data_IF_991702566036
#
_entry.id   IF_991702566036
#
_cell.length_a   1.000
_cell.length_b   1.000
_cell.length_c   1.000
_cell.angle_alpha   90.00
_cell.angle_beta   90.00
_cell.angle_gamma   90.00
#
_symmetry.space_group_name_H-M   'P 1'
#
loop_
_entity.id
_entity.type
_entity.pdbx_description
1 polymer ?
#
# COMPACT_ATOMS: atom_id res chain seq x y z
N UNK A 1 53.49 -3.44 4.52
CA UNK A 1 51.73 -3.87 4.72
C UNK A 1 52.16 -5.33 4.04
N UNK A 2 51.69 -6.41 4.74
CA UNK A 2 51.63 -7.88 4.41
C UNK A 2 51.24 -7.80 2.99
N UNK A 3 51.82 -9.25 1.64
CA UNK A 3 51.24 -9.56 0.98
C UNK A 3 50.10 -9.45 0.66
N UNK A 4 49.33 -10.77 1.83
CA UNK A 4 48.26 -10.59 1.58
C UNK A 4 47.05 -9.58 1.87
N UNK A 5 47.53 -8.56 2.46
CA UNK A 5 46.68 -7.17 2.79
C UNK A 5 46.54 -6.19 1.13
N UNK A 6 47.92 -6.48 0.74
CA UNK A 6 47.75 -5.68 -1.22
C UNK A 6 47.09 -6.24 -1.70
N UNK A 7 46.60 -7.95 -1.66
CA UNK A 7 45.98 -8.19 -2.91
C UNK A 7 44.32 -8.59 -2.16
N UNK A 8 44.14 -8.67 -0.97
CA UNK A 8 42.86 -8.42 -0.48
C UNK A 8 42.28 -7.16 -0.45
N UNK A 9 42.90 -6.26 -0.37
CA UNK A 9 42.07 -4.78 -0.31
C UNK A 9 41.61 -4.29 -1.67
N UNK A 10 41.81 -4.04 -2.44
CA UNK A 10 41.50 -4.14 -3.78
C UNK A 10 40.21 -4.72 -4.46
N UNK A 11 40.21 -6.03 -4.15
CA UNK A 11 39.37 -7.23 -4.36
C UNK A 11 37.95 -6.64 -3.51
N UNK A 12 38.03 -6.46 -2.30
CA UNK A 12 37.23 -6.25 -1.21
C UNK A 12 36.67 -4.77 -1.83
N UNK A 13 37.23 -3.60 -1.92
CA UNK A 13 37.10 -2.42 -2.08
C UNK A 13 36.05 -2.62 -3.94
N UNK A 14 36.28 -3.64 -4.57
CA UNK A 14 35.80 -3.75 -5.67
C UNK A 14 34.46 -4.39 -5.45
N UNK A 15 34.29 -5.71 -4.54
CA UNK A 15 32.87 -6.22 -3.87
C UNK A 15 31.76 -5.35 -3.27
N UNK A 16 32.49 -4.37 -2.98
CA UNK A 16 32.21 -3.42 -1.97
C UNK A 16 31.08 -2.49 -2.87
N UNK A 17 32.13 -1.93 -3.62
CA UNK A 17 31.20 -0.73 -4.90
C UNK A 17 30.40 -1.21 -5.67
N UNK A 18 30.33 -2.83 -6.04
CA UNK A 18 29.62 -3.28 -6.63
C UNK A 18 28.43 -4.12 -5.98
N UNK A 19 28.55 -4.09 -4.93
CA UNK A 19 27.35 -4.94 -3.94
C UNK A 19 26.55 -3.13 -3.42
N UNK A 20 26.99 -2.27 -3.45
CA UNK A 20 26.69 -0.68 -2.53
C UNK A 20 25.73 -0.67 -4.15
N UNK A 21 26.24 -0.53 -5.37
CA UNK A 21 25.49 -0.27 -6.88
C UNK A 21 24.64 -1.43 -7.12
N UNK A 22 24.08 -2.88 -6.48
CA UNK A 22 22.91 -3.69 -6.49
C UNK A 22 22.28 -2.99 -5.67
N UNK A 23 22.34 -3.01 -4.76
CA UNK A 23 21.63 -2.63 -3.11
C UNK A 23 21.19 -1.54 -3.97
N UNK A 24 21.22 -0.22 -4.18
CA UNK A 24 21.37 1.22 -4.20
C UNK A 24 19.80 0.91 -5.43
N UNK A 25 20.50 0.02 -6.45
CA UNK A 25 19.41 -0.03 -7.86
C UNK A 25 18.35 -0.81 -7.27
N UNK A 26 18.64 -2.22 -6.77
CA UNK A 26 17.01 -2.49 -5.89
C UNK A 26 15.85 -2.07 -5.31
N UNK A 27 16.59 -1.06 -4.18
CA UNK A 27 15.84 0.11 -3.44
C UNK A 27 15.15 0.98 -4.55
N UNK A 28 16.16 1.69 -5.59
CA UNK A 28 15.28 2.74 -6.54
C UNK A 28 14.26 2.13 -7.64
N UNK A 29 14.37 0.89 -7.61
CA UNK A 29 13.51 -0.51 -8.53
C UNK A 29 12.16 -0.40 -7.07
N UNK A 30 12.32 -1.09 -6.18
CA UNK A 30 11.35 -0.98 -5.15
C UNK A 30 10.48 -0.23 -4.68
N UNK A 31 10.88 0.91 -4.71
CA UNK A 31 10.47 2.17 -4.30
C UNK A 31 9.62 2.65 -5.71
N UNK A 32 9.55 2.22 -6.93
CA UNK A 32 9.13 2.64 -8.03
C UNK A 32 7.72 1.87 -8.43
N UNK A 33 8.32 0.21 -8.00
CA UNK A 33 7.09 -0.42 -8.03
C UNK A 33 5.96 -0.23 -7.35
N UNK A 34 6.30 0.14 -5.77
CA UNK A 34 5.87 0.18 -4.69
C UNK A 34 4.79 1.27 -4.81
N UNK A 35 5.63 2.32 -5.31
CA UNK A 35 4.73 3.59 -5.78
C UNK A 35 3.40 3.58 -6.71
N UNK A 36 3.74 2.44 -7.85
CA UNK A 36 3.29 2.71 -8.88
C UNK A 36 2.17 1.26 -8.59
N UNK A 37 2.36 0.93 -7.53
CA UNK A 37 1.20 -0.38 -7.16
C UNK A 37 0.41 0.41 -6.21
N UNK A 38 0.59 1.16 -5.28
CA UNK A 38 -0.18 2.00 -4.81
C UNK A 38 -1.28 2.69 -5.19
N UNK A 39 -0.66 3.51 -6.19
CA UNK A 39 -1.92 4.73 -6.78
C UNK A 39 -2.63 3.65 -7.71
N UNK A 40 -2.12 2.56 -8.31
CA UNK A 40 -3.24 1.40 -8.98
C UNK A 40 -4.07 0.83 -8.40
N UNK A 41 -3.75 0.77 -6.76
CA UNK A 41 -4.53 -0.18 -5.92
C UNK A 41 -5.70 0.88 -5.27
N UNK A 42 -5.50 2.06 -4.83
CA UNK A 42 -5.87 3.53 -4.81
C UNK A 42 -6.99 3.90 -6.08
N UNK A 43 -6.97 3.54 -7.08
CA UNK A 43 -7.33 3.90 -8.09
C UNK A 43 -8.34 2.79 -8.48
N UNK A 44 -7.66 1.42 -8.30
CA UNK A 44 -9.52 0.70 -8.23
C UNK A 44 -9.94 0.86 -7.25
N UNK A 45 -9.80 0.78 -5.54
CA UNK A 45 -10.82 0.95 -4.74
C UNK A 45 -10.98 2.43 -4.60
N UNK A 46 -11.02 3.12 -4.97
CA UNK A 46 -12.05 4.69 -5.10
C UNK A 46 -13.19 4.03 -6.17
N UNK A 47 -12.49 2.99 -7.44
CA UNK A 47 -13.49 3.00 -8.67
C UNK A 47 -14.47 1.73 -7.96
N UNK A 48 -13.93 1.18 -7.00
CA UNK A 48 -15.06 0.18 -6.71
C UNK A 48 -15.73 0.84 -5.42
N UNK A 49 -15.91 1.69 -4.53
CA UNK A 49 -16.43 2.21 -3.66
C UNK A 49 -17.41 3.32 -4.46
N UNK A 50 -16.60 4.01 -5.36
CA UNK A 50 -17.47 4.60 -6.13
C UNK A 50 -18.36 4.57 -7.16
N UNK A 51 -18.32 2.82 -7.82
CA UNK A 51 -19.52 2.05 -8.60
C UNK A 51 -20.82 2.02 -6.96
N UNK A 52 -19.97 1.16 -5.95
CA UNK A 52 -20.86 0.90 -4.91
C UNK A 52 -21.45 1.99 -4.14
N UNK A 53 -21.05 2.84 -3.96
CA UNK A 53 -22.03 4.14 -3.66
C UNK A 53 -22.77 4.61 -4.87
N UNK A 54 -22.56 5.24 -6.34
CA UNK A 54 -23.76 5.04 -6.81
C UNK A 54 -24.55 3.91 -6.78
N UNK A 55 -24.22 3.10 -7.21
CA UNK A 55 -25.42 1.89 -7.28
C UNK A 55 -26.40 2.18 -6.10
N UNK A 56 -26.31 2.43 -4.94
CA UNK A 56 -26.51 2.18 -3.90
C UNK A 56 -27.72 3.33 -3.55
N UNK A 57 -27.08 4.81 -4.12
CA UNK A 57 -27.81 6.13 -4.70
C UNK A 57 -28.65 5.92 -5.51
N UNK A 58 -28.65 5.28 -6.32
CA UNK A 58 -29.81 4.78 -7.71
C UNK A 58 -30.58 3.98 -7.29
N UNK A 59 -30.31 2.90 -6.84
CA UNK A 59 -31.01 1.47 -6.14
C UNK A 59 -32.35 2.41 -5.14
N UNK A 60 -31.18 3.22 -4.13
CA UNK A 60 -32.77 4.18 -3.46
C UNK A 60 -33.52 4.77 -3.58
N UNK A 61 -32.64 5.46 -4.78
CA UNK A 61 -33.83 6.96 -5.36
C UNK A 61 -35.12 5.92 -5.93
N UNK A 62 -34.74 4.76 -7.12
CA UNK A 62 -36.02 4.17 -7.58
C UNK A 62 -36.52 3.81 -6.81
N UNK A 63 -35.87 2.92 -5.66
CA UNK A 63 -37.19 2.27 -4.49
C UNK A 63 -37.78 3.30 -4.17
N UNK A 64 -37.84 4.14 -4.04
CA UNK A 64 -38.48 5.62 -3.08
C UNK A 64 -39.63 5.72 -4.18
N UNK A 65 -39.08 5.85 -5.22
CA UNK A 65 -39.78 6.31 -6.59
C UNK A 65 -40.90 5.46 -6.99
N UNK A 66 -40.33 4.35 -6.94
CA UNK A 66 -41.49 3.30 -7.51
C UNK A 66 -42.88 3.36 -5.65
N UNK A 67 -42.02 3.92 -4.56
CA UNK A 67 -42.79 3.34 -3.11
C UNK A 67 -43.96 4.66 -3.64
N UNK A 68 -43.41 5.89 -3.78
CA UNK A 68 -44.60 6.64 -4.00
C UNK A 68 -45.26 6.58 -4.88
N UNK A 69 -45.31 5.36 -5.68
CA UNK A 69 -46.15 5.36 -6.61
C UNK A 69 -47.03 4.34 -6.39
N UNK A 70 -46.83 3.30 -5.45
CA UNK A 70 -47.56 2.57 -4.94
C UNK A 70 -49.16 2.95 -4.59
N UNK A 71 -50.19 2.13 -5.09
CA UNK A 71 -51.43 2.95 -4.80
C UNK A 71 -51.81 2.39 -3.64
N UNK A 72 -51.54 2.36 -2.38
CA UNK A 72 -51.40 2.48 -0.98
C UNK A 72 -51.41 4.21 -0.51
N UNK A 73 -50.17 4.09 -0.94
CA UNK A 73 -49.34 5.37 -0.70
C UNK A 73 -50.47 7.00 -1.66
N UNK A 74 -50.92 6.46 -2.53
CA UNK A 74 -52.15 7.35 -3.42
C UNK A 74 -53.11 7.28 -2.75
N UNK A 75 -53.65 5.93 -2.65
CA UNK A 75 -55.08 5.68 -1.85
C UNK A 75 -54.92 6.78 -0.47
N UNK A 76 -53.86 6.93 0.60
CA UNK A 76 -53.73 7.75 1.75
C UNK A 76 -53.35 9.14 1.63
N UNK A 77 -52.36 9.57 0.21
CA UNK A 77 -52.30 10.63 0.26
C UNK A 77 -53.97 11.37 -0.54
N UNK A 78 -54.68 10.72 -1.05
CA UNK A 78 -56.07 11.03 -1.23
C UNK A 78 -57.28 11.10 -0.29
N UNK A 79 -57.50 10.01 0.47
CA UNK A 79 -57.57 9.96 1.82
C UNK A 79 -57.24 11.60 2.74
N UNK A 80 -56.37 11.75 2.75
CA UNK A 80 -55.49 12.85 3.75
C UNK A 80 -56.30 14.61 2.91
N UNK A 81 -56.52 14.52 1.49
CA UNK A 81 -56.93 15.40 1.04
C UNK A 81 -58.97 15.36 1.73
N UNK A 82 -59.36 14.76 2.21
CA UNK A 82 -60.92 14.52 2.39
C UNK A 82 -61.06 14.65 4.02
N UNK A 83 -59.95 15.13 4.61
CA UNK A 83 -59.74 15.41 6.51
C UNK A 83 -59.17 16.62 6.57
N UNK A 84 -60.58 17.37 7.50
CA UNK A 84 -60.40 18.67 7.59
C UNK A 84 -58.79 18.72 8.83
N UNK A 85 -58.48 17.18 9.96
CA UNK A 85 -57.57 16.80 10.77
C UNK A 85 -57.32 15.75 10.66
N UNK A 86 -56.31 15.34 10.74
CA UNK A 86 -55.49 13.94 10.34
C UNK A 86 -56.26 12.88 11.68
N UNK A 87 -57.17 12.09 11.40
CA UNK A 87 -57.27 10.88 12.83
C UNK A 87 -56.16 9.75 12.83
N UNK A 88 -55.65 9.66 13.14
CA UNK A 88 -54.09 8.89 13.39
C UNK A 88 -54.96 7.31 14.26
N UNK A 89 -56.03 7.26 14.66
CA UNK A 89 -56.65 5.60 14.72
C UNK A 89 -57.72 5.63 13.79
N UNK A 90 -57.87 6.34 12.56
CA UNK A 90 -58.38 6.24 11.57
C UNK A 90 -57.66 4.16 10.61
N UNK A 91 -58.44 3.75 10.51
CA UNK A 91 -57.86 2.48 9.49
C UNK A 91 -57.36 2.41 8.45
N UNK A 92 -57.19 3.59 7.77
CA UNK A 92 -56.67 4.31 6.51
C UNK A 92 -54.87 4.33 6.73
N UNK A 93 -55.07 5.04 8.10
CA UNK A 93 -53.65 5.50 8.76
C UNK A 93 -52.78 4.12 9.37
N UNK A 94 -53.90 3.27 9.62
CA UNK A 94 -52.93 1.78 10.50
C UNK A 94 -52.44 1.09 9.32
N UNK A 95 -53.02 0.71 8.12
CA UNK A 95 -53.04 0.29 7.00
C UNK A 95 -51.95 0.69 6.12
N UNK A 96 -51.98 2.09 5.80
CA UNK A 96 -50.52 3.20 5.42
C UNK A 96 -49.65 2.36 6.43
N UNK A 97 -49.30 2.92 7.63
CA UNK A 97 -48.01 1.94 8.36
C UNK A 97 -47.63 0.90 8.06
N UNK A 98 -48.69 -0.19 8.40
CA UNK A 98 -48.26 -1.61 8.11
C UNK A 98 -47.59 -1.67 6.98
N UNK A 99 -48.02 -1.27 5.88
CA UNK A 99 -47.53 -1.56 4.56
C UNK A 99 -45.99 -0.33 4.22
N UNK A 100 -45.96 0.19 4.63
CA UNK A 100 -44.47 1.44 4.37
C UNK A 100 -43.54 0.70 5.43
N UNK A 101 -43.81 0.50 7.16
CA UNK A 101 -42.80 -0.37 7.42
C UNK A 101 -42.33 -1.59 7.70
N UNK A 102 -43.34 -2.80 6.18
CA UNK A 102 -42.86 -3.80 6.01
C UNK A 102 -41.78 -3.44 4.86
N UNK A 103 -42.34 -2.90 4.08
CA UNK A 103 -41.24 -1.91 2.91
C UNK A 103 -40.06 -1.72 2.95
N UNK A 104 -39.82 -0.80 4.29
CA UNK A 104 -38.49 -0.51 5.41
C UNK A 104 -37.86 -1.83 5.51
N UNK A 105 -38.50 -2.39 6.35
CA UNK A 105 -37.95 -3.98 6.50
C UNK A 105 -36.96 -4.76 5.32
N UNK A 106 -37.76 -4.59 4.20
CA UNK A 106 -37.16 -5.56 2.83
C UNK A 106 -35.95 -4.35 2.26
N UNK A 107 -35.98 -3.21 2.55
CA UNK A 107 -34.54 -2.50 1.97
C UNK A 107 -33.58 -2.00 2.85
N UNK A 108 -32.74 -2.48 3.23
CA UNK A 108 -31.71 -2.17 4.27
C UNK A 108 -31.22 -0.48 3.97
N UNK A 109 -31.08 -0.27 3.06
CA UNK A 109 -30.56 1.29 2.96
C UNK A 109 -31.28 2.60 3.33
N UNK A 110 -33.09 2.34 3.57
CA UNK A 110 -33.92 3.39 3.78
C UNK A 110 -34.08 2.72 5.43
N UNK A 111 -33.46 3.59 6.49
CA UNK A 111 -34.07 3.79 8.21
C UNK A 111 -35.23 4.22 8.43
N UNK A 112 -35.91 4.65 7.81
CA UNK A 112 -37.31 5.22 7.97
C UNK A 112 -38.17 6.12 6.60
N UNK A 113 -39.48 5.60 6.91
CA UNK A 113 -40.05 6.38 5.70
C UNK A 113 -41.10 7.58 6.45
N UNK A 114 -41.04 8.68 6.02
CA UNK A 114 -42.25 9.35 6.62
C UNK A 114 -43.06 10.19 5.48
N UNK A 115 -44.20 10.66 5.62
CA UNK A 115 -45.04 11.09 4.84
C UNK A 115 -45.92 12.52 5.45
N UNK A 116 -45.18 13.73 4.12
CA UNK A 116 -45.68 14.86 4.25
C UNK A 116 -46.68 14.83 3.98
N UNK A 117 -47.74 16.22 4.34
CA UNK A 117 -49.10 16.75 3.57
C UNK A 117 -48.63 17.93 2.71
N UNK A 118 -49.87 18.36 2.08
CA UNK A 118 -49.74 19.59 0.96
C UNK A 118 -48.92 20.95 2.41
N UNK A 119 -48.88 20.63 3.01
CA UNK A 119 -48.40 21.76 4.35
C UNK A 119 -46.89 21.22 4.70
N UNK A 120 -46.58 20.21 4.52
CA UNK A 120 -45.10 19.98 4.83
C UNK A 120 -45.41 19.19 6.07
N UNK A 121 -46.46 19.23 6.73
CA UNK A 121 -46.64 18.39 7.94
C UNK A 121 -46.44 16.85 8.35
N UNK A 122 -45.79 16.47 8.95
CA UNK A 122 -45.52 14.63 8.92
C UNK A 122 -47.14 14.40 9.36
N UNK A 123 -47.85 13.71 8.14
CA UNK A 123 -48.68 12.60 9.19
C UNK A 123 -48.42 11.22 9.24
N UNK A 124 -47.41 10.94 8.82
CA UNK A 124 -47.29 9.35 9.29
C UNK A 124 -45.74 9.31 9.13
N UNK A 125 -45.36 8.33 9.79
CA UNK A 125 -43.83 7.90 10.05
C UNK A 125 -43.73 6.19 10.53
N UNK A 126 -42.78 5.77 10.13
CA UNK A 126 -42.19 4.86 9.85
C UNK A 126 -41.87 4.25 11.82
N UNK A 127 -41.20 5.19 12.25
CA UNK A 127 -40.83 5.58 13.90
C UNK A 127 -41.80 5.89 14.98
N UNK A 128 -43.05 6.00 14.09
CA UNK A 128 -44.30 6.46 15.49
C UNK A 128 -43.34 7.62 16.05
N UNK A 129 -42.54 8.59 15.23
CA UNK A 129 -42.05 9.75 15.58
C UNK A 129 -41.90 11.25 15.07
N UNK A 130 -41.99 12.28 15.53
CA UNK A 130 -42.02 13.67 14.70
C UNK A 130 -43.14 13.93 14.02
N UNK A 131 -44.28 13.03 13.85
CA UNK A 131 -45.81 13.24 13.80
C UNK A 131 -46.12 14.52 14.13
N UNK A 132 -46.67 15.07 12.92
CA UNK A 132 -47.72 17.09 13.31
C UNK A 132 -46.64 17.85 13.50
N UNK A 133 -45.12 16.99 13.07
CA UNK A 133 -43.67 18.53 12.50
C UNK A 133 -44.11 19.25 11.41
N UNK A 134 -43.92 20.39 11.45
CA UNK A 134 -43.64 20.78 9.84
C UNK A 134 -42.08 20.28 9.35
N UNK A 135 -42.15 20.11 8.44
CA UNK A 135 -40.91 20.07 7.32
C UNK A 135 -40.60 20.82 6.20
N UNK A 136 -42.00 21.70 5.78
CA UNK A 136 -41.99 22.85 4.82
C UNK A 136 -40.49 23.82 4.24
N UNK A 137 -39.78 23.49 5.30
CA UNK A 137 -38.45 24.55 5.17
C UNK A 137 -36.99 23.46 4.71
N UNK A 138 -37.60 22.44 4.79
CA UNK A 138 -36.68 21.25 3.59
C UNK A 138 -36.40 21.70 2.38
N UNK A 139 -35.37 21.49 1.88
CA UNK A 139 -35.54 21.00 0.70
C UNK A 139 -36.16 20.59 -0.35
N UNK A 140 -35.63 19.07 0.31
CA UNK A 140 -36.26 17.93 -0.12
C UNK A 140 -38.17 17.79 -0.62
N UNK A 141 -38.48 18.87 0.93
CA UNK A 141 -39.85 18.99 0.54
C UNK A 141 -40.24 19.94 -0.78
N UNK A 142 -39.52 20.96 -0.72
CA UNK A 142 -39.64 21.93 -1.82
C UNK A 142 -39.22 21.45 -3.00
N UNK A 143 -38.79 20.63 -3.20
CA UNK A 143 -38.78 20.11 -4.39
C UNK A 143 -39.46 19.50 -4.82
N UNK A 144 -39.50 18.50 -3.90
CA UNK A 144 -40.64 17.61 -4.56
C UNK A 144 -42.07 18.19 -4.89
N UNK A 145 -42.13 18.99 -3.89
CA UNK A 145 -43.58 19.58 -4.06
C UNK A 145 -43.70 20.26 -5.46
N UNK A 146 -42.58 20.66 -5.97
CA UNK A 146 -42.30 21.04 -7.67
C UNK A 146 -42.37 20.05 -8.54
N UNK A 147 -42.81 18.52 -7.93
CA UNK A 147 -42.69 17.90 -8.97
C UNK A 147 -41.37 17.15 -9.18
N UNK A 148 -40.35 17.18 -8.48
CA UNK A 148 -39.30 16.88 -8.54
C UNK A 148 -38.83 15.63 -7.37
N UNK A 149 -38.38 14.57 -7.76
CA UNK A 149 -37.36 13.95 -7.11
C UNK A 149 -36.05 14.65 -6.18
N UNK A 150 -35.90 14.83 -4.98
CA UNK A 150 -34.94 15.59 -4.73
C UNK A 150 -33.76 14.53 -3.44
N UNK A 151 -32.64 14.81 -3.30
CA UNK A 151 -31.73 14.50 -2.54
C UNK A 151 -31.44 15.94 -1.25
N UNK A 152 -31.12 15.42 -0.44
CA UNK A 152 -31.07 16.79 0.51
C UNK A 152 -29.84 15.80 2.01
N UNK A 153 -28.44 16.55 1.94
CA UNK A 153 -28.22 16.03 3.14
C UNK A 153 -26.95 16.23 3.24
N UNK A 154 -25.75 15.85 3.73
CA UNK A 154 -26.04 15.24 5.50
C UNK A 154 -27.03 16.31 6.05
N UNK A 155 -27.96 16.34 6.70
CA UNK A 155 -28.37 16.53 7.79
C UNK A 155 -28.63 15.64 9.10
N UNK A 156 -28.79 16.35 10.24
CA UNK A 156 -29.52 15.72 11.46
C UNK A 156 -31.22 15.78 11.45
N UNK A 157 -30.87 14.06 11.68
CA UNK A 157 -32.38 13.49 12.03
C UNK A 157 -33.13 14.66 13.22
N UNK A 158 -34.37 14.95 12.82
CA UNK A 158 -34.58 15.94 14.27
C UNK A 158 -35.20 14.47 15.03
N UNK A 159 -35.38 13.51 14.83
CA UNK A 159 -36.06 12.24 15.55
C UNK A 159 -35.31 11.53 16.82
N UNK A 160 -34.29 11.41 16.14
CA UNK A 160 -33.11 10.20 16.58
C UNK A 160 -31.40 11.24 16.60
N UNK A 161 -31.02 12.41 16.04
CA UNK A 161 -30.17 12.78 16.24
C UNK A 161 -28.65 12.39 15.42
N UNK A 162 -28.87 11.52 14.24
CA UNK A 162 -28.12 10.73 13.68
C UNK A 162 -27.93 11.60 12.21
N UNK A 163 -27.12 11.38 11.81
CA UNK A 163 -26.62 12.04 10.04
C UNK A 163 -27.45 11.09 9.10
N UNK A 164 -28.48 12.39 8.18
CA UNK A 164 -28.68 11.11 7.12
C UNK A 164 -28.96 11.95 5.70
N UNK A 165 -29.03 11.30 5.16
CA UNK A 165 -29.62 11.73 3.51
C UNK A 165 -31.55 11.51 3.44
N UNK A 166 -31.53 12.66 3.10
CA UNK A 166 -32.71 12.73 2.89
C UNK A 166 -33.66 12.48 1.28
N UNK A 167 -34.32 11.82 1.13
CA UNK A 167 -34.99 11.33 -0.48
C UNK A 167 -36.15 11.77 -0.32
N UNK A 168 -36.33 12.61 -1.23
CA UNK A 168 -38.38 13.45 -1.22
C UNK A 168 -38.32 13.14 -2.86
N UNK A 169 -39.48 12.22 -2.58
CA UNK A 169 -40.22 11.84 -3.85
C UNK A 169 -41.70 12.26 -3.98
N UNK A 170 -42.36 13.17 -4.75
CA UNK A 170 -43.67 13.58 -5.18
C UNK A 170 -44.64 12.52 -5.24
N UNK A 171 -45.77 12.22 -4.25
CA UNK A 171 -46.63 11.57 -4.63
C UNK A 171 -48.12 12.45 -5.32
N UNK A 172 -48.01 11.75 -6.31
CA UNK A 172 -48.91 12.02 -7.31
C UNK A 172 -50.80 11.97 -7.26
N UNK A 173 -51.98 12.28 -6.69
CA UNK A 173 -53.42 12.15 -7.07
C UNK A 173 -53.67 13.05 -8.09
N UNK A 174 -54.20 12.39 -8.89
CA UNK A 174 -55.05 13.26 -10.13
C UNK A 174 -53.71 14.00 -11.01
N UNK A 175 -52.83 13.83 -10.80
CA UNK A 175 -52.04 14.89 -11.77
C UNK A 175 -51.57 15.33 -11.52
N UNK A 176 -52.00 16.01 -9.57
CA UNK A 176 -51.45 17.13 -9.06
C UNK A 176 -50.17 16.31 -7.98
N UNK A 177 -49.54 16.86 -7.51
CA UNK A 177 -48.50 16.97 -6.02
C UNK A 177 -49.64 16.82 -4.51
N UNK A 178 -49.87 15.78 -4.03
CA UNK A 178 -50.38 15.61 -2.83
C UNK A 178 -49.90 15.26 -1.82
N UNK A 179 -48.48 15.18 -1.95
CA UNK A 179 -47.69 15.03 -0.75
C UNK A 179 -46.33 14.57 -1.06
N UNK A 180 -45.64 14.24 0.00
CA UNK A 180 -44.36 14.10 -0.04
C UNK A 180 -43.91 12.93 0.21
N UNK A 181 -43.58 11.57 -0.10
CA UNK A 181 -42.92 10.41 0.51
C UNK A 181 -41.23 10.99 0.50
N UNK A 182 -41.02 10.50 1.72
CA UNK A 182 -39.22 10.93 2.73
C UNK A 182 -38.91 9.75 2.74
N UNK A 183 -37.91 9.47 2.32
CA UNK A 183 -36.93 8.50 2.74
C UNK A 183 -35.84 8.87 4.03
N UNK A 184 -35.13 8.31 5.17
CA UNK A 184 -34.31 8.82 5.24
C UNK A 184 -33.02 7.84 5.24
N UNK A 185 -31.82 7.62 5.09
CA UNK A 185 -30.69 6.60 4.34
C UNK A 185 -29.60 7.02 5.42
N UNK A 186 -29.76 6.18 6.90
CA UNK A 186 -28.62 6.44 7.61
C UNK A 186 -26.99 6.43 7.13
N UNK A 187 -26.50 7.96 7.63
CA UNK A 187 -24.94 7.72 7.11
C UNK A 187 -23.72 6.63 7.93
N UNK A 188 -24.13 6.11 8.61
CA UNK A 188 -23.14 5.09 9.49
C UNK A 188 -23.17 3.55 8.97
N UNK A 189 -24.81 3.68 8.32
CA UNK A 189 -24.67 2.40 7.76
C UNK A 189 -24.18 2.41 6.37
N UNK A 190 -24.17 3.56 5.53
CA UNK A 190 -23.38 3.80 4.36
C UNK A 190 -21.83 3.49 4.70
N UNK A 191 -21.80 3.92 5.38
CA UNK A 191 -20.06 4.03 5.78
C UNK A 191 -19.29 2.69 6.48
N UNK A 192 -20.31 2.20 7.33
CA UNK A 192 -20.19 0.75 7.27
C UNK A 192 -19.66 -0.51 6.34
N UNK A 193 -20.69 0.09 5.20
CA UNK A 193 -20.76 -1.24 4.26
C UNK A 193 -20.33 -0.82 3.02
N UNK A 194 -20.11 0.63 2.75
CA UNK A 194 -18.58 0.86 1.64
C UNK A 194 -17.99 1.47 1.91
N UNK A 195 -17.04 2.11 3.01
CA UNK A 195 -15.70 2.81 3.26
C UNK A 195 -14.70 2.26 4.53
N UNK A 196 -15.68 1.44 5.31
CA UNK A 196 -15.33 0.86 6.45
C UNK A 196 -14.53 -0.61 6.02
N UNK A 197 -15.07 -1.34 5.32
CA UNK A 197 -14.59 -2.38 5.01
C UNK A 197 -13.28 -2.47 4.20
N UNK A 198 -12.94 -1.10 3.78
CA UNK A 198 -11.75 -0.75 2.47
C UNK A 198 -10.49 -0.32 3.61
N UNK A 199 -10.04 -1.64 3.49
CA UNK A 199 -8.85 -1.86 4.17
C UNK A 199 -7.73 -1.99 3.42
N UNK A 200 -6.87 -0.23 3.18
CA UNK A 200 -5.85 -0.23 2.19
C UNK A 200 -4.51 -1.03 3.01
N UNK A 201 -4.52 -1.88 3.14
CA UNK A 201 -3.34 -2.63 4.02
C UNK A 201 -3.48 -2.32 5.63
N UNK A 202 -4.57 -1.76 5.86
CA UNK A 202 -4.75 -1.29 7.82
C UNK A 202 -3.98 0.01 7.80
N UNK A 203 -3.70 1.06 6.44
CA UNK A 203 -3.16 2.30 6.61
C UNK A 203 -3.50 3.26 5.83
N UNK A 204 -4.47 2.98 4.56
CA UNK A 204 -5.17 4.64 3.92
C UNK A 204 -5.99 4.49 4.63
N UNK A 205 -7.05 5.64 4.18
CA UNK A 205 -8.41 5.94 4.31
C UNK A 205 -9.36 5.93 3.30
N UNK A 206 -10.66 5.72 2.92
CA UNK A 206 -11.54 6.41 2.15
C UNK A 206 -12.43 7.26 2.61
N UNK A 207 -13.17 8.46 2.25
CA UNK A 207 -13.90 8.94 2.91
C UNK A 207 -14.51 9.82 1.33
N UNK A 208 -15.39 10.16 1.41
CA UNK A 208 -16.07 11.60 0.24
C UNK A 208 -17.30 12.42 0.96
N UNK A 209 -16.76 13.67 -0.11
CA UNK A 209 -16.89 14.76 0.20
C UNK A 209 -17.85 15.35 -0.39
N UNK A 210 -19.24 16.13 -0.47
CA UNK A 210 -19.75 17.05 -1.74
C UNK A 210 -18.60 17.96 -2.42
N UNK A 211 -19.49 18.03 -3.34
CA UNK A 211 -19.26 19.66 -3.79
C UNK A 211 -18.56 20.78 -3.89
N UNK A 212 -18.95 21.03 -2.32
CA UNK A 212 -18.20 22.25 -1.20
C UNK A 212 -17.32 21.81 -0.39
N UNK A 213 -17.23 20.18 -0.79
CA UNK A 213 -15.20 20.31 -0.02
C UNK A 213 -16.16 19.64 1.20
N UNK A 214 -17.60 19.68 1.84
CA UNK A 214 -17.42 19.07 2.84
C UNK A 214 -17.67 17.43 2.82
N UNK A 215 -17.21 17.11 4.35
CA UNK A 215 -17.02 15.48 4.60
C UNK A 215 -18.21 15.09 4.76
N UNK A 216 -18.46 13.98 4.31
CA UNK A 216 -20.22 13.15 4.03
C UNK A 216 -19.57 12.13 4.66
N UNK A 217 -18.83 11.33 4.32
CA UNK A 217 -18.91 10.02 4.76
C UNK A 217 -17.32 9.60 5.05
N UNK A 218 -16.75 9.01 6.08
CA UNK A 218 -15.49 9.21 6.87
C UNK A 218 -15.45 8.12 7.88
N UNK A 219 -14.83 7.12 7.77
CA UNK A 219 -13.99 6.35 8.96
C UNK A 219 -14.04 6.84 10.36
N UNK A 220 -13.60 8.17 10.77
CA UNK A 220 -13.72 8.56 12.05
C UNK A 220 -15.29 9.31 12.04
N UNK A 221 -15.93 8.93 12.45
CA UNK A 221 -17.37 9.81 12.22
C UNK A 221 -17.94 11.20 13.13
N UNK A 222 -16.64 11.46 13.88
CA UNK A 222 -16.77 13.11 14.45
C UNK A 222 -16.14 13.49 13.69
N UNK A 223 -15.31 13.58 12.16
CA UNK A 223 -15.87 13.94 10.95
C UNK A 223 -16.98 14.49 10.00
N UNK A 224 -17.64 13.52 10.50
CA UNK A 224 -19.13 13.83 9.71
C UNK A 224 -19.82 14.27 10.48
N UNK A 225 -19.90 14.65 11.37
CA UNK A 225 -20.43 15.08 12.76
C UNK A 225 -20.38 16.74 12.94
N UNK A 226 -19.38 17.22 12.76
CA UNK A 226 -18.88 18.57 12.95
C UNK A 226 -18.68 19.32 11.34
N UNK A 227 -19.30 18.88 10.54
CA UNK A 227 -19.23 19.35 9.68
C UNK A 227 -17.96 19.87 8.72
N UNK A 228 -17.20 19.00 9.26
CA UNK A 228 -15.94 18.90 9.02
C UNK A 228 -15.38 19.04 7.12
N UNK A 229 -14.84 20.54 7.19
CA UNK A 229 -14.46 20.51 5.18
C UNK A 229 -13.21 20.10 5.30
N UNK A 230 -12.56 19.73 3.78
CA UNK A 230 -11.23 18.65 3.65
C UNK A 230 -10.45 20.85 3.33
N UNK A 231 -9.03 20.26 2.68
CA UNK A 231 -8.18 21.52 2.95
C UNK A 231 -8.89 22.25 1.23
N UNK A 232 -8.41 23.27 1.20
CA UNK A 232 -8.53 24.49 0.21
C UNK A 232 -7.88 23.29 -1.12
N UNK A 233 -6.43 23.11 -0.51
CA UNK A 233 -5.33 22.41 -1.73
C UNK A 233 -6.07 20.84 -2.18
N UNK A 234 -6.93 20.66 -1.44
CA UNK A 234 -7.96 19.15 -1.70
C UNK A 234 -8.75 19.47 -2.99
N UNK A 235 -9.21 20.38 -2.38
CA UNK A 235 -10.89 20.93 -3.20
C UNK A 235 -10.32 21.47 -4.67
N UNK A 236 -9.48 22.22 -4.37
CA UNK A 236 -9.02 22.91 -5.81
C UNK A 236 -8.53 21.63 -6.45
N UNK A 237 -7.42 20.50 -5.94
CA UNK A 237 -7.13 19.48 -6.92
C UNK A 237 -7.91 18.58 -7.10
N UNK A 238 -9.68 18.29 -6.51
CA UNK A 238 -10.57 17.55 -7.54
C UNK A 238 -11.65 18.74 -7.98
N UNK A 239 -11.57 20.35 -8.25
CA UNK A 239 -12.68 20.75 -8.60
C UNK A 239 -13.08 20.28 -10.13
N UNK A 240 -11.90 20.10 -10.85
CA UNK A 240 -12.46 20.08 -12.39
C UNK A 240 -12.93 18.77 -12.51
N UNK A 241 -13.60 18.10 -11.17
CA UNK A 241 -13.69 16.49 -11.03
C UNK A 241 -13.75 15.77 -11.96
N UNK A 242 -13.94 14.39 -12.41
CA UNK A 242 -13.64 13.21 -12.65
C UNK A 242 -12.81 11.97 -11.91
N UNK A 243 -11.88 11.91 -12.48
CA UNK A 243 -10.66 11.15 -11.73
C UNK A 243 -9.07 11.60 -12.04
N UNK A 244 -8.06 11.05 -10.49
CA UNK A 244 -7.41 11.29 -10.90
C UNK A 244 -6.82 11.44 -9.44
N UNK A 245 -5.03 11.89 -9.01
CA UNK A 245 -4.37 11.64 -8.42
C UNK A 245 -3.24 12.69 -8.42
N UNK A 246 -3.21 13.74 -7.08
CA UNK A 246 -2.77 14.37 -6.11
C UNK A 246 -1.77 13.95 -5.01
N UNK A 247 -0.37 14.82 -4.79
CA UNK A 247 -0.01 14.64 -3.29
C UNK A 247 -0.77 15.66 -2.85
N UNK A 248 -0.62 15.83 -1.89
CA UNK A 248 -0.76 16.66 -0.38
C UNK A 248 -0.37 16.68 0.83
N UNK A 249 0.39 17.91 1.48
CA UNK A 249 0.89 17.62 2.92
C UNK A 249 -0.25 17.92 3.95
N UNK A 250 0.04 17.29 4.71
CA UNK A 250 -1.02 17.79 5.96
C UNK A 250 -0.06 17.23 7.30
N UNK A 251 -0.06 18.59 8.69
CA UNK A 251 0.52 18.15 9.73
C UNK A 251 2.34 17.60 9.39
N UNK A 252 2.55 18.07 8.60
CA UNK A 252 4.38 18.11 7.79
C UNK A 252 4.53 16.27 7.25
N UNK A 253 3.22 15.83 6.76
CA UNK A 253 3.39 14.24 6.35
C UNK A 253 2.71 14.67 5.03
N UNK A 254 3.37 14.32 3.87
CA UNK A 254 2.90 14.02 2.51
C UNK A 254 2.19 12.62 2.46
N UNK A 255 0.83 12.94 2.05
CA UNK A 255 0.03 11.86 1.36
C UNK A 255 -0.30 11.79 -0.06
N UNK A 256 -0.57 10.65 -0.98
CA UNK A 256 -0.60 10.42 -2.02
C UNK A 256 -2.33 9.90 -1.91
N UNK A 257 -2.99 10.97 -2.83
CA UNK A 257 -4.57 10.86 -2.93
C UNK A 257 -5.04 10.23 -3.85
N UNK A 258 -6.04 9.77 -4.08
CA UNK A 258 -6.65 9.09 -5.53
C UNK A 258 -7.87 9.73 -5.33
N UNK A 259 -8.91 10.10 -6.65
CA UNK A 259 -9.93 10.32 -6.37
C UNK A 259 -10.66 10.33 -7.61
N UNK A 260 -12.47 9.55 -7.28
CA UNK A 260 -13.23 9.93 -8.62
C UNK A 260 -14.49 10.89 -8.21
N UNK A 261 -14.78 11.57 -8.66
CA UNK A 261 -16.54 12.41 -8.60
C UNK A 261 -17.20 11.71 -9.85
N UNK A 262 -18.48 11.50 -8.95
CA UNK A 262 -19.63 10.94 -9.04
C UNK A 262 -20.63 11.82 -10.01
N UNK A 263 -21.43 11.02 -10.66
CA UNK A 263 -22.76 12.09 -11.26
C UNK A 263 -23.52 13.00 -10.55
N UNK A 264 -23.40 12.64 -9.30
CA UNK A 264 -23.97 13.87 -8.47
C UNK A 264 -22.90 14.68 -7.97
N UNK A 265 -21.82 15.10 -8.07
CA UNK A 265 -21.05 15.94 -7.77
C UNK A 265 -20.44 15.36 -6.65
N UNK A 266 -20.72 14.24 -5.70
CA UNK A 266 -20.04 13.71 -4.85
C UNK A 266 -18.38 12.94 -5.05
N UNK A 267 -17.75 13.15 -4.63
CA UNK A 267 -15.89 13.11 -4.87
C UNK A 267 -15.76 11.85 -3.75
N UNK A 268 -15.34 10.59 -3.77
CA UNK A 268 -14.61 9.33 -3.50
C UNK A 268 -13.16 9.67 -3.41
N UNK A 269 -12.74 9.95 -2.02
CA UNK A 269 -10.78 10.21 -1.78
C UNK A 269 -10.55 8.92 -1.22
N UNK A 270 -9.40 8.12 -1.48
CA UNK A 270 -8.26 7.49 -1.11
C UNK A 270 -7.49 8.37 -0.94
N UNK A 271 -6.54 7.90 0.24
CA UNK A 271 -5.93 8.73 0.74
C UNK A 271 -4.17 7.98 2.24
N UNK A 272 -3.18 7.92 1.46
CA UNK A 272 -2.18 7.00 1.89
C UNK A 272 -0.86 7.68 2.88
N UNK A 273 -0.65 7.41 3.68
CA UNK A 273 0.70 8.15 4.04
C UNK A 273 1.46 8.01 3.70
N UNK A 274 2.68 8.83 2.73
CA UNK A 274 3.95 8.57 2.27
C UNK A 274 4.76 7.55 2.63
N UNK A 275 5.06 8.26 4.38
CA UNK A 275 6.04 7.25 5.36
C UNK A 275 5.73 5.91 5.26
N UNK A 276 4.28 5.74 5.22
CA UNK A 276 3.83 4.32 5.65
C UNK A 276 4.19 3.39 4.15
N UNK A 277 3.61 3.96 3.25
CA UNK A 277 4.06 3.42 1.74
C UNK A 277 5.30 3.00 1.83
N UNK A 278 6.48 3.76 2.53
CA UNK A 278 8.08 3.51 2.49
C UNK A 278 8.60 2.87 3.74
N UNK A 279 7.15 2.47 4.88
CA UNK A 279 7.86 1.26 5.66
C UNK A 279 8.36 0.22 5.09
N UNK A 280 7.43 -0.21 4.18
CA UNK A 280 7.74 -1.53 3.57
C UNK A 280 9.02 -1.75 2.69
N UNK A 281 9.32 -0.67 2.20
CA UNK A 281 10.52 -0.81 1.22
C UNK A 281 11.99 -0.44 2.26
N UNK A 282 11.30 -0.14 3.14
CA UNK A 282 12.88 0.12 4.27
C UNK A 282 12.66 -0.83 4.58
N UNK A 283 12.11 -1.93 5.24
CA UNK A 283 12.18 -2.70 5.85
C UNK A 283 12.92 -3.72 4.90
N UNK A 284 12.07 -3.94 3.75
CA UNK A 284 12.76 -4.41 2.68
C UNK A 284 14.35 -4.75 2.22
N UNK A 285 14.63 -2.68 2.40
CA UNK A 285 16.06 -2.68 1.86
C UNK A 285 16.96 -2.96 3.65
N UNK A 286 16.81 -3.02 4.73
CA UNK A 286 17.29 -3.21 5.55
C UNK A 286 17.28 -4.80 5.72
N UNK A 287 16.57 -5.60 5.43
CA UNK A 287 16.48 -6.86 4.94
C UNK A 287 17.84 -7.34 4.31
N UNK A 288 17.70 -6.57 2.21
CA UNK A 288 18.70 -6.68 1.66
C UNK A 288 20.17 -6.54 2.11
N UNK A 289 20.15 -5.18 2.56
CA UNK A 289 21.75 -4.95 2.90
C UNK A 289 22.37 -5.82 3.98
N UNK A 290 21.15 -6.08 4.31
CA UNK A 290 22.21 -7.75 6.20
C UNK A 290 22.46 -8.63 5.04
N UNK A 291 21.58 -9.31 3.88
CA UNK A 291 21.63 -10.04 3.60
C UNK A 291 23.29 -10.53 2.62
N UNK A 292 23.34 -9.00 2.05
CA UNK A 292 24.04 -8.64 1.23
C UNK A 292 25.40 -8.32 2.17
N UNK A 293 25.69 -7.84 3.11
CA UNK A 293 26.09 -7.69 3.93
C UNK A 293 27.05 -9.09 4.51
N UNK A 294 26.00 -10.25 4.92
CA UNK A 294 26.50 -11.43 5.31
C UNK A 294 27.19 -12.58 3.60
N UNK A 295 26.86 -12.05 2.83
CA UNK A 295 27.19 -12.66 1.58
C UNK A 295 28.76 -11.99 1.24
N UNK A 296 29.00 -10.51 1.80
CA UNK A 296 30.30 -10.34 1.20
C UNK A 296 31.33 -11.00 2.39
N UNK A 297 30.90 -10.47 3.60
CA UNK A 297 31.64 -11.51 4.50
C UNK A 297 31.91 -12.93 4.69
N UNK A 298 30.91 -13.48 3.94
CA UNK A 298 31.52 -14.85 3.61
C UNK A 298 32.14 -15.03 2.55
N UNK A 299 32.13 -14.40 1.33
CA UNK A 299 33.06 -14.30 0.13
C UNK A 299 34.48 -13.61 0.47
N UNK A 300 34.52 -12.46 1.25
CA UNK A 300 35.69 -12.38 1.88
C UNK A 300 36.83 -12.82 2.73
N UNK A 301 36.20 -13.75 3.34
CA UNK A 301 36.25 -15.21 4.62
C UNK A 301 37.11 -16.30 3.73
N UNK A 302 36.17 -16.34 2.56
CA UNK A 302 36.73 -17.78 1.61
C UNK A 302 37.84 -16.97 0.96
N UNK A 303 38.20 -16.12 0.38
CA UNK A 303 39.29 -15.54 -0.53
C UNK A 303 40.23 -15.22 0.75
N UNK A 304 40.19 -14.86 1.77
CA UNK A 304 41.27 -14.88 2.93
C UNK A 304 41.78 -16.20 3.09
N UNK A 305 40.97 -17.08 3.20
CA UNK A 305 41.45 -18.59 3.54
C UNK A 305 42.28 -19.05 1.91
N UNK A 306 42.14 -18.30 0.74
CA UNK A 306 42.49 -18.96 -0.31
C UNK A 306 43.82 -17.98 -0.45
N UNK A 307 44.02 -16.77 0.06
CA UNK A 307 44.98 -15.72 0.06
C UNK A 307 46.22 -16.39 1.06
N UNK A 308 45.67 -17.04 2.20
CA UNK A 308 46.42 -17.46 3.43
C UNK A 308 46.88 -18.79 2.61
N UNK A 309 46.53 -19.31 2.36
CA UNK A 309 46.87 -20.88 1.67
C UNK A 309 48.28 -20.60 0.39
N UNK A 310 47.79 -19.80 -0.27
CA UNK A 310 48.72 -19.32 -1.34
C UNK A 310 50.15 -18.62 -0.50
N UNK A 311 49.86 -17.50 0.08
CA UNK A 311 51.18 -16.92 1.12
C UNK A 311 52.03 -17.69 1.47
N UNK A 312 51.01 -18.93 1.95
CA UNK A 312 51.79 -19.87 3.09
C UNK A 312 52.80 -20.74 2.06
N UNK A 313 52.40 -21.43 1.10
CA UNK A 313 53.27 -21.89 0.22
C UNK A 313 54.23 -21.20 -0.46
N UNK A 314 54.26 -20.18 -0.59
CA UNK A 314 55.21 -19.15 -1.41
C UNK A 314 55.96 -18.59 0.16
N UNK A 315 56.05 -18.82 0.95
CA UNK A 315 56.93 -18.76 2.07
C UNK A 315 57.32 -19.88 1.71
N UNK A 316 57.29 -20.87 2.06
CA UNK A 316 58.00 -22.06 2.73
C UNK A 316 58.72 -22.05 0.73
N UNK A 317 57.96 -21.70 -0.30
CA UNK A 317 59.35 -21.58 -1.60
C UNK A 317 60.60 -21.10 -1.04
N UNK A 318 59.93 -19.43 -0.94
CA UNK A 318 61.08 -18.82 -0.36
C UNK A 318 62.02 -19.60 0.67
N UNK A 319 61.70 -19.88 1.81
CA UNK A 319 62.45 -20.35 2.64
C UNK A 319 63.56 -21.47 2.40
N UNK A 320 62.77 -22.61 1.40
CA UNK A 320 63.43 -23.44 0.47
C UNK A 320 64.45 -23.24 -0.35
N UNK A 321 64.08 -22.08 -0.84
CA UNK A 321 65.28 -21.81 -1.80
C UNK A 321 67.11 -20.72 -0.95
N UNK A 322 66.21 -20.05 0.02
CA UNK A 322 67.50 -19.60 0.58
C UNK A 322 68.21 -20.65 1.42
N UNK A 323 67.47 -21.63 2.33
CA UNK A 323 68.28 -23.20 2.34
C UNK A 323 68.99 -23.84 1.28
N UNK A 324 68.73 -23.83 -0.01
CA UNK A 324 69.18 -24.21 -0.97
C UNK A 324 70.62 -23.55 -1.43
N UNK A 325 70.58 -21.86 -1.03
CA UNK A 325 71.51 -21.50 -1.49
C UNK A 325 72.34 -21.06 -0.54
N UNK A 326 72.10 -21.35 0.72
CA UNK A 326 72.86 -21.90 1.90
C UNK A 326 73.93 -23.49 1.96
N UNK A 327 73.59 -23.87 0.56
CA UNK A 327 74.26 -25.15 0.55
C UNK A 327 73.84 -26.54 1.12
N UNK A 328 72.63 -26.38 1.51
CA UNK A 328 71.84 -27.49 2.14
C UNK A 328 70.93 -27.82 0.66
N UNK A 329 71.74 -29.02 0.21
CA UNK A 329 71.16 -29.47 -1.23
C UNK A 329 70.50 -30.96 -0.87
N UNK A 330 70.32 -31.36 0.39
CA UNK A 330 69.94 -32.74 0.73
C UNK A 330 67.99 -32.40 0.88
N UNK A 331 67.89 -31.06 0.92
CA UNK A 331 66.43 -30.69 1.25
C UNK A 331 65.33 -30.89 -0.22
N UNK A 332 64.21 -31.50 0.04
CA UNK A 332 62.96 -31.14 -0.79
C UNK A 332 61.95 -30.67 -0.47
N UNK A 333 61.36 -29.44 -1.75
CA UNK A 333 59.99 -29.01 -1.41
C UNK A 333 58.96 -29.53 -1.73
N UNK A 334 58.11 -30.06 -0.87
CA UNK A 334 57.11 -31.09 -0.85
C UNK A 334 56.10 -30.75 -0.64
N UNK A 335 55.11 -29.73 -1.54
CA UNK A 335 54.08 -29.16 -1.54
C UNK A 335 53.21 -30.40 -2.70
N UNK A 336 52.24 -31.16 -2.20
CA UNK A 336 51.55 -32.10 -2.98
C UNK A 336 49.94 -31.06 -3.54
N UNK A 337 50.50 -30.05 -4.20
CA UNK A 337 49.42 -29.92 -5.31
C UNK A 337 49.68 -30.12 -6.49
N UNK A 338 48.25 -29.90 -7.28
CA UNK A 338 48.28 -29.96 -8.78
C UNK A 338 47.68 -28.80 -9.30
N UNK A 339 48.12 -27.60 -9.17
CA UNK A 339 48.38 -26.26 -9.47
C UNK A 339 49.62 -25.77 -10.05
N UNK A 340 49.84 -24.90 -10.71
CA UNK A 340 51.33 -23.39 -10.95
C UNK A 340 52.10 -23.99 -9.50
N UNK A 341 51.24 -23.90 -8.39
CA UNK A 341 52.60 -23.78 -7.19
C UNK A 341 53.36 -25.18 -6.70
N UNK A 342 52.63 -26.50 -7.65
CA UNK A 342 53.05 -27.71 -7.40
C UNK A 342 53.40 -27.68 -8.77
N UNK A 343 53.51 -27.02 -9.73
CA UNK A 343 54.30 -27.26 -10.77
C UNK A 343 56.18 -26.52 -11.13
N UNK A 344 55.74 -25.07 -9.70
CA UNK A 344 56.85 -24.62 -8.85
C UNK A 344 57.75 -25.79 -8.43
N UNK A 345 57.04 -26.59 -7.08
CA UNK A 345 57.99 -27.25 -6.53
C UNK A 345 58.39 -28.35 -7.39
N UNK A 346 58.06 -28.98 -8.40
CA UNK A 346 58.00 -30.04 -8.90
C UNK A 346 60.19 -29.53 -9.96
N UNK A 347 59.62 -28.11 -10.63
CA UNK A 347 61.13 -27.04 -11.20
C UNK A 347 61.93 -27.34 -10.61
N UNK A 348 61.89 -26.74 -8.96
CA UNK A 348 62.85 -26.25 -7.69
C UNK A 348 63.25 -27.43 -7.37
N UNK A 349 62.64 -28.77 -7.17
CA UNK A 349 63.28 -30.17 -6.62
C UNK A 349 64.09 -30.68 -7.59
N UNK A 350 63.82 -30.54 -9.15
CA UNK A 350 64.25 -30.73 -10.29
C UNK A 350 65.95 -29.86 -10.57
N UNK A 351 65.66 -28.43 -10.19
CA UNK A 351 66.89 -27.50 -10.05
C UNK A 351 67.90 -28.08 -9.10
N UNK A 352 67.56 -28.44 -7.88
CA UNK A 352 68.04 -28.63 -6.63
C UNK A 352 68.77 -30.45 -7.53
N UNK A 353 68.26 -31.13 -7.16
CA UNK A 353 68.65 -32.48 -7.99
C UNK A 353 69.58 -32.23 -9.33
N UNK A 354 69.47 -31.23 -10.26
CA UNK A 354 71.06 -30.94 -10.74
C UNK A 354 72.01 -30.66 -10.48
N UNK A 355 71.70 -29.16 -9.46
CA UNK A 355 72.85 -28.70 -8.85
C UNK A 355 73.79 -29.78 -8.29
N UNK A 356 73.08 -30.28 -7.29
CA UNK A 356 73.34 -31.64 -6.38
C UNK A 356 74.43 -32.54 -7.33
N UNK A 357 73.80 -33.36 -8.24
CA UNK A 357 74.70 -33.52 -9.12
C UNK A 357 75.99 -33.01 -10.02
N UNK A 358 76.12 -31.52 -10.02
CA UNK A 358 76.99 -31.01 -10.70
C UNK A 358 77.98 -30.60 -9.48
N UNK A 359 77.28 -30.49 -8.28
CA UNK A 359 78.62 -29.95 -6.85
C UNK A 359 79.06 -32.02 -6.69
N UNK A 360 78.41 -32.87 -6.88
CA UNK A 360 79.40 -34.00 -6.89
C UNK A 360 80.32 -34.27 -7.74
N UNK A 361 79.92 -34.34 -8.94
CA UNK A 361 80.36 -34.35 -9.91
C UNK A 361 81.86 -33.54 -10.09
N UNK A 362 81.74 -32.15 -9.59
CA UNK A 362 83.06 -31.22 -9.44
C UNK A 362 84.16 -31.88 -7.95
N UNK A 363 83.31 -31.96 -7.14
CA UNK A 363 83.78 -32.61 -5.89
C UNK A 363 84.77 -33.70 -6.24
N UNK A 364 83.93 -34.90 -6.78
CA UNK A 364 84.82 -36.06 -7.84
C UNK A 364 86.11 -35.23 -8.44
N UNK A 365 85.80 -34.42 -9.52
CA UNK A 365 87.04 -33.96 -10.30
C UNK A 365 88.00 -34.05 -9.59
N UNK A 366 87.59 -32.54 -8.51
CA UNK A 366 88.41 -32.17 -7.67
C UNK A 366 89.39 -33.10 -6.78
N UNK A 367 89.56 -34.25 -6.27
CA UNK A 367 89.54 -35.17 -5.36
C UNK A 367 90.61 -35.93 -6.83
N UNK A 368 89.83 -36.70 -7.49
CA UNK A 368 91.05 -36.94 -8.81
C UNK A 368 91.90 -36.26 -9.69
N UNK A 369 91.90 -35.15 -9.22
CA UNK A 369 92.62 -33.95 -9.51
C UNK A 369 93.69 -33.83 -8.74
N UNK A 370 93.30 -33.64 -7.15
CA UNK A 370 94.44 -33.63 -6.00
C UNK A 370 95.11 -34.82 -5.60
N UNK A 371 94.46 -36.59 -5.98
CA UNK A 371 95.06 -37.37 -6.05
C UNK A 371 95.84 -37.68 -7.26
N UNK A 372 95.43 -37.37 -8.11
CA UNK A 372 97.03 -37.34 -9.09
C UNK A 372 98.12 -36.23 -8.63
N UNK A 373 97.71 -34.92 -8.56
CA UNK A 373 98.82 -34.33 -7.78
C UNK A 373 100.13 -34.73 -6.82
N UNK A 374 99.05 -35.66 -5.96
CA UNK A 374 99.79 -36.34 -4.80
C UNK A 374 100.62 -37.48 -5.86
N UNK A 375 100.19 -38.13 -6.28
CA UNK A 375 100.97 -38.71 -7.20
C UNK A 375 102.34 -38.52 -7.91
N UNK A 376 102.11 -37.61 -8.30
CA UNK A 376 103.17 -36.60 -9.12
C UNK A 376 103.84 -36.22 -7.87
N UNK A 377 103.91 -35.75 -6.90
CA UNK A 377 104.75 -35.12 -5.68
C UNK A 377 105.78 -36.33 -5.40
N UNK A 378 105.25 -37.84 -5.39
CA UNK A 378 105.49 -38.97 -4.49
C UNK A 378 106.38 -38.95 -5.77
N UNK A 379 107.02 -39.22 -6.50
CA UNK A 379 108.25 -39.76 -7.78
C UNK A 379 108.58 -38.66 -7.80
#
# INVERSE_FOLDING_TARGET
MSLTTRMLAPIALIMSIALAFVAGSAYDNAKKIVSSNIVTIEATVVEAVSREIAFMLESTRNYMRLSAQRQIVKQYAEWLLTQKKTDRSAPEQKIFLEQINQSVAIYNYVDSLIFLNKQGTVEASTENMGEGQNRSDREYYREAMLGKSSVQGPLITRTKGYYAFFLGEPVFVNGEVSGVLVGAINMDYIASHTIDPVTMHGKGIVYVVDPNGQIILHPDRQKMIGNAMIEQAILEAISDGGSGSFENERDGMTYYSTFNTLPNGWTVIATVSRDFMMSDVQLMRDRTAAVALAAVCIALFFMFLVVCRVVAAMRKGVHFAESVAEGNLDQTFNIRRSDELGALASALNTMVGKLKNSFEIANRQTREAEEARARATST
#
